data_IF_859570995673
#
_entry.id   IF_859570995673
#
_cell.length_a   1.000
_cell.length_b   1.000
_cell.length_c   1.000
_cell.angle_alpha   90.00
_cell.angle_beta   90.00
_cell.angle_gamma   90.00
#
_symmetry.space_group_name_H-M   'P 1'
#
loop_
_entity.id
_entity.type
_entity.pdbx_description
1 polymer ?
#
# COMPACT_ATOMS: atom_id res chain seq x y z
N UNK A 1 -24.33 16.53 15.81
CA UNK A 1 -23.53 15.34 14.84
C UNK A 1 -22.82 16.17 13.69
N UNK A 2 -21.53 16.02 13.58
CA UNK A 2 -20.47 16.40 12.66
C UNK A 2 -20.74 15.78 11.62
N UNK A 3 -20.84 16.34 10.37
CA UNK A 3 -21.18 15.29 9.41
C UNK A 3 -20.31 14.18 8.88
N UNK A 4 -18.84 14.30 9.80
CA UNK A 4 -18.19 12.80 9.99
C UNK A 4 -18.63 11.66 10.92
N UNK A 5 -19.24 12.28 11.77
CA UNK A 5 -20.23 11.33 12.96
C UNK A 5 -20.87 10.34 11.83
N UNK A 6 -21.90 11.38 11.62
CA UNK A 6 -23.05 10.53 10.23
C UNK A 6 -22.36 9.51 9.48
N UNK A 7 -21.13 9.78 8.71
CA UNK A 7 -20.75 8.76 7.65
C UNK A 7 -19.93 7.67 8.57
N UNK A 8 -19.41 7.83 9.63
CA UNK A 8 -18.88 6.77 10.60
C UNK A 8 -20.19 6.05 11.33
N UNK A 9 -21.36 6.31 11.82
CA UNK A 9 -22.60 5.78 11.65
C UNK A 9 -22.81 4.53 11.04
N UNK A 10 -23.01 5.64 9.64
CA UNK A 10 -23.15 4.47 8.65
C UNK A 10 -22.20 3.06 8.21
N UNK A 11 -20.98 3.50 8.48
CA UNK A 11 -19.88 2.52 8.07
C UNK A 11 -20.06 1.35 9.11
N UNK A 12 -20.34 1.72 10.43
CA UNK A 12 -20.98 0.76 11.36
C UNK A 12 -21.87 0.14 10.92
N UNK A 13 -23.06 0.60 10.80
CA UNK A 13 -24.43 -0.19 9.85
C UNK A 13 -24.25 -0.67 8.97
N UNK A 14 -23.39 -0.34 7.87
CA UNK A 14 -22.16 -1.52 6.68
C UNK A 14 -22.00 -2.62 7.35
N UNK A 15 -21.24 -2.37 8.26
CA UNK A 15 -20.17 -3.75 8.88
C UNK A 15 -21.41 -4.90 9.89
N UNK A 16 -21.79 -3.81 10.57
CA UNK A 16 -22.68 -4.85 11.70
C UNK A 16 -23.72 -5.60 10.46
N UNK A 17 -24.25 -5.02 9.61
CA UNK A 17 -24.90 -5.94 8.75
C UNK A 17 -23.79 -7.60 7.44
N UNK A 18 -22.65 -6.96 7.50
CA UNK A 18 -21.89 -7.63 6.77
C UNK A 18 -21.61 -9.27 7.38
N UNK A 19 -22.24 -10.08 8.49
CA UNK A 19 -22.25 -11.13 8.44
C UNK A 19 -20.84 -11.36 9.27
N UNK A 20 -19.95 -12.87 9.09
CA UNK A 20 -18.55 -12.71 9.16
C UNK A 20 -18.02 -12.54 8.39
N UNK A 21 -16.54 -11.35 8.55
CA UNK A 21 -15.89 -10.28 7.88
C UNK A 21 -14.73 -10.72 7.39
N UNK A 22 -13.77 -10.89 6.73
CA UNK A 22 -12.39 -10.72 6.13
C UNK A 22 -12.21 -9.44 5.78
N UNK A 23 -11.08 -8.40 6.38
CA UNK A 23 -10.42 -7.50 5.76
C UNK A 23 -9.49 -7.66 5.18
N UNK A 24 -9.00 -7.40 3.89
CA UNK A 24 -7.90 -6.83 3.39
C UNK A 24 -6.90 -6.02 3.72
N UNK A 25 -5.97 -6.05 4.86
CA UNK A 25 -5.22 -5.60 5.48
C UNK A 25 -3.84 -5.23 5.10
N UNK A 26 -3.55 -4.28 4.56
CA UNK A 26 -2.18 -3.67 4.44
C UNK A 26 -1.72 -3.08 5.01
N UNK A 27 -2.00 -2.78 6.12
CA UNK A 27 -1.62 -2.00 6.94
C UNK A 27 -1.54 -0.08 6.80
N UNK A 28 -2.02 0.47 5.50
CA UNK A 28 -1.93 1.46 5.57
C UNK A 28 -2.99 2.25 6.41
N UNK A 29 -3.29 3.74 6.40
CA UNK A 29 -4.01 4.16 7.05
C UNK A 29 -5.51 3.89 6.73
N UNK A 30 -6.22 3.17 5.33
CA UNK A 30 -7.52 3.30 5.09
C UNK A 30 -7.80 1.97 5.88
N UNK A 31 -6.83 0.79 5.44
CA UNK A 31 -7.07 -0.52 5.42
C UNK A 31 -7.48 -0.78 7.14
N UNK A 32 -6.16 -0.31 7.47
CA UNK A 32 -6.23 -0.37 9.49
C UNK A 32 -7.27 0.15 10.38
N UNK A 33 -8.03 1.50 9.92
CA UNK A 33 -9.40 2.02 9.94
C UNK A 33 -10.29 1.17 9.82
N UNK A 34 -10.49 0.54 8.56
CA UNK A 34 -11.34 -0.39 7.87
C UNK A 34 -11.17 -1.70 9.23
N UNK A 35 -9.99 -1.93 9.44
CA UNK A 35 -9.90 -2.99 10.30
C UNK A 35 -10.04 -3.27 11.75
N UNK A 36 -9.74 -1.57 12.40
CA UNK A 36 -10.24 -2.04 13.44
C UNK A 36 -11.70 -1.26 13.44
N UNK A 37 -12.19 -0.27 12.88
CA UNK A 37 -13.37 -0.10 13.01
C UNK A 37 -14.75 -1.59 12.84
N UNK A 38 -14.18 -2.71 11.93
CA UNK A 38 -14.93 -4.00 11.96
C UNK A 38 -14.75 -4.83 13.19
N UNK A 39 -13.56 -4.87 13.77
CA UNK A 39 -13.01 -5.43 14.99
C UNK A 39 -13.97 -5.12 15.76
N UNK A 40 -14.28 -3.65 16.45
CA UNK A 40 -15.46 -2.94 17.09
C UNK A 40 -16.69 -3.36 16.87
N UNK A 41 -17.07 -3.65 16.13
CA UNK A 41 -18.10 -3.90 15.65
C UNK A 41 -18.78 -5.83 15.63
N UNK A 42 -17.70 -6.35 15.34
CA UNK A 42 -18.28 -7.55 14.76
C UNK A 42 -17.21 -8.61 15.90
N UNK A 43 -16.36 -8.11 16.64
CA UNK A 43 -15.34 -8.76 17.13
C UNK A 43 -14.65 -9.79 16.65
N UNK A 44 -15.12 -11.20 17.53
CA UNK A 44 -14.75 -12.16 16.78
C UNK A 44 -15.22 -12.76 15.27
N UNK A 45 -16.32 -12.33 15.15
CA UNK A 45 -17.07 -12.38 13.82
C UNK A 45 -15.85 -11.72 12.25
N UNK A 46 -14.88 -11.02 12.44
CA UNK A 46 -14.10 -10.19 11.79
C UNK A 46 -12.84 -10.99 11.98
N UNK A 47 -11.80 -10.70 10.63
CA UNK A 47 -10.38 -11.32 10.73
C UNK A 47 -9.81 -9.99 10.08
N UNK A 48 -8.52 -9.92 9.83
CA UNK A 48 -7.65 -9.11 9.15
C UNK A 48 -7.01 -10.07 8.52
N UNK A 49 -6.60 -9.92 7.24
CA UNK A 49 -5.67 -11.04 6.14
C UNK A 49 -4.64 -9.59 5.67
N UNK A 50 -3.45 -9.92 6.35
CA UNK A 50 -1.99 -9.20 5.37
C UNK A 50 -1.53 -10.19 4.61
N UNK A 51 -1.05 -10.16 3.25
CA UNK A 51 -0.53 -10.86 2.12
C UNK A 51 0.90 -10.60 2.30
N UNK A 52 1.87 -11.61 2.65
CA UNK A 52 2.99 -11.65 3.06
C UNK A 52 3.60 -11.86 1.73
N UNK A 53 3.59 -11.10 0.64
CA UNK A 53 4.24 -10.73 -0.15
C UNK A 53 5.85 -9.84 -0.94
N UNK A 54 6.42 -10.34 -2.04
CA UNK A 54 7.57 -10.24 -2.04
C UNK A 54 8.00 -8.48 -2.48
N UNK A 55 6.64 -8.17 -2.81
CA UNK A 55 6.78 -6.12 -3.04
C UNK A 55 5.94 -5.61 -1.67
N UNK A 56 5.78 -6.38 -0.37
CA UNK A 56 5.77 -5.70 0.72
C UNK A 56 6.77 -6.04 1.50
N UNK A 57 7.05 -4.26 1.50
CA UNK A 57 8.22 -3.89 2.14
C UNK A 57 8.27 -4.08 4.03
N UNK A 58 9.31 -5.52 4.47
CA UNK A 58 9.27 -5.89 5.52
C UNK A 58 8.98 -5.11 6.94
N UNK A 59 9.81 -4.17 6.89
CA UNK A 59 9.84 -2.95 7.77
C UNK A 59 7.60 -2.36 8.20
N UNK A 60 7.14 -2.50 6.66
CA UNK A 60 5.47 -2.26 6.68
C UNK A 60 4.84 -3.24 7.00
N UNK A 61 5.66 -4.74 6.85
CA UNK A 61 4.77 -5.79 7.78
C UNK A 61 5.06 -5.99 8.69
N UNK A 62 5.89 -5.63 9.23
CA UNK A 62 6.28 -5.05 11.25
C UNK A 62 5.31 -4.29 11.39
N UNK A 63 5.29 -3.36 10.97
CA UNK A 63 4.32 -1.89 11.35
C UNK A 63 2.77 -2.60 11.37
N UNK A 64 2.96 -2.97 10.66
CA UNK A 64 1.20 -3.52 10.25
C UNK A 64 0.37 -4.93 11.42
N UNK A 65 1.82 -5.50 11.79
CA UNK A 65 1.40 -6.53 12.97
C UNK A 65 1.74 -5.93 14.28
N UNK A 66 2.30 -4.93 14.25
CA UNK A 66 2.42 -4.21 15.43
C UNK A 66 1.46 -3.50 15.95
N UNK A 67 0.28 -2.79 14.67
CA UNK A 67 -1.02 -2.00 14.64
C UNK A 67 -1.73 -2.84 15.28
N UNK A 68 -1.60 -4.30 14.93
CA UNK A 68 -3.09 -5.20 14.79
C UNK A 68 -2.52 -5.40 16.61
N UNK A 69 -1.52 -5.80 17.32
CA UNK A 69 -1.65 -6.31 18.34
C UNK A 69 -1.79 -5.35 19.42
N UNK A 70 -1.44 -3.96 18.88
CA UNK A 70 -2.12 -2.78 20.09
C UNK A 70 -3.43 -2.46 19.46
N UNK A 71 -3.92 -3.13 18.77
CA UNK A 71 -5.58 -2.94 18.65
C UNK A 71 -6.26 -3.93 19.52
N UNK A 72 -5.52 -4.85 19.06
CA UNK A 72 -6.18 -6.42 19.70
C UNK A 72 -6.78 -6.90 18.83
N UNK A 73 -6.55 -6.49 17.22
CA UNK A 73 -7.08 -7.43 15.98
C UNK A 73 -6.33 -8.51 15.69
N UNK A 74 -7.42 -9.38 15.61
CA UNK A 74 -7.49 -10.77 15.32
C UNK A 74 -6.89 -10.78 13.77
N UNK A 75 -5.81 -11.13 13.76
CA UNK A 75 -4.88 -10.71 12.30
C UNK A 75 -4.67 -12.23 12.10
N UNK A 76 -4.51 -12.70 10.48
CA UNK A 76 -3.63 -13.96 10.34
C UNK A 76 -2.80 -13.23 8.65
N UNK A 77 -1.65 -14.08 8.22
CA UNK A 77 -0.40 -14.12 7.57
C UNK A 77 -0.97 -14.97 6.21
N UNK A 78 -1.28 -14.61 4.88
CA UNK A 78 -0.88 -15.54 4.09
C UNK A 78 -0.03 -15.05 2.92
N UNK A 79 0.38 -16.48 2.42
CA UNK A 79 1.35 -15.38 1.10
C UNK A 79 0.73 -15.69 0.10
N UNK A 80 1.24 -14.74 -0.92
CA UNK A 80 1.21 -14.46 -2.24
C UNK A 80 2.29 -15.15 -3.04
N UNK A 81 1.73 -15.56 -3.93
CA UNK A 81 3.16 -15.96 -5.23
C UNK A 81 3.01 -14.83 -6.29
N UNK A 82 2.48 -13.31 -6.29
CA UNK A 82 2.67 -12.86 -7.61
C UNK A 82 3.32 -12.62 -8.42
N UNK A 83 4.55 -13.14 -8.09
CA UNK A 83 5.93 -12.84 -8.80
C UNK A 83 6.25 -14.16 -9.89
N UNK A 84 5.21 -15.44 -9.50
CA UNK A 84 5.36 -16.70 -10.70
C UNK A 84 4.08 -16.48 -11.61
N UNK A 85 3.74 -15.34 -11.30
CA UNK A 85 2.21 -14.47 -12.56
C UNK A 85 3.10 -14.07 -13.17
N UNK A 86 3.62 -14.49 -14.77
CA UNK A 86 3.96 -13.59 -15.92
C UNK A 86 3.83 -12.21 -15.97
N UNK A 87 2.08 -12.18 -16.08
CA UNK A 87 1.25 -11.09 -16.26
C UNK A 87 1.82 -10.17 -15.16
N UNK A 88 1.75 -10.70 -13.84
CA UNK A 88 2.35 -9.35 -13.32
C UNK A 88 4.05 -9.35 -13.08
N UNK A 89 4.66 -10.04 -13.38
CA UNK A 89 6.22 -9.78 -13.84
C UNK A 89 6.52 -8.90 -14.80
N UNK A 90 5.84 -9.01 -16.03
CA UNK A 90 5.70 -8.33 -17.00
C UNK A 90 6.27 -6.31 -16.15
N UNK A 91 5.26 -6.30 -15.57
CA UNK A 91 5.20 -4.96 -14.78
C UNK A 91 4.77 -3.66 -15.97
N UNK A 92 3.75 -4.08 -16.53
CA UNK A 92 2.45 -3.45 -17.33
C UNK A 92 1.76 -2.37 -16.18
N UNK A 93 0.94 -1.66 -16.81
CA UNK A 93 -0.13 -0.69 -16.30
C UNK A 93 -1.31 -1.45 -15.65
N UNK A 94 -1.32 -2.66 -16.10
CA UNK A 94 -2.03 -3.35 -15.32
C UNK A 94 -1.59 -4.53 -14.19
N UNK A 95 -0.09 -4.44 -13.62
CA UNK A 95 0.58 -4.94 -12.95
C UNK A 95 -0.48 -5.01 -11.26
N UNK A 96 -1.00 -3.96 -10.97
CA UNK A 96 -1.72 -3.73 -9.75
C UNK A 96 -3.43 -4.59 -10.18
N UNK A 97 -3.63 -4.81 -11.26
CA UNK A 97 -5.32 -5.59 -11.17
C UNK A 97 -4.24 -7.43 -10.91
N UNK A 98 -3.28 -8.00 -11.70
CA UNK A 98 -2.82 -9.19 -11.34
C UNK A 98 -2.64 -9.22 -9.78
N UNK A 99 -1.86 -8.17 -9.32
CA UNK A 99 -1.05 -8.04 -8.18
C UNK A 99 -2.76 -8.48 -6.82
N UNK A 100 -3.87 -7.86 -7.16
CA UNK A 100 -5.23 -7.94 -6.24
C UNK A 100 -5.64 -8.85 -6.92
N UNK A 101 -5.96 -9.31 -8.01
CA UNK A 101 -6.96 -10.68 -8.32
C UNK A 101 -6.30 -11.80 -7.61
N UNK A 102 -4.86 -12.07 -7.75
CA UNK A 102 -4.62 -13.05 -6.62
C UNK A 102 -4.48 -12.92 -5.80
N UNK A 103 -4.82 -11.86 -4.65
CA UNK A 103 -5.09 -11.09 -3.68
C UNK A 103 -6.22 -12.37 -3.16
N UNK A 104 -7.49 -11.60 -3.66
CA UNK A 104 -8.67 -11.97 -3.35
C UNK A 104 -8.93 -13.61 -3.79
N UNK A 105 -8.69 -14.10 -4.82
CA UNK A 105 -8.18 -15.28 -5.31
C UNK A 105 -8.29 -16.49 -3.68
N UNK A 106 -6.92 -16.00 -3.11
CA UNK A 106 -6.37 -16.38 -1.63
C UNK A 106 -7.01 -16.48 -1.02
N UNK A 107 -8.13 -14.77 -0.44
CA UNK A 107 -9.24 -14.85 0.28
C UNK A 107 -10.18 -14.82 0.16
N UNK A 108 -10.60 -15.51 -1.13
CA UNK A 108 -11.93 -16.28 -1.81
C UNK A 108 -11.75 -17.79 -0.99
N UNK A 109 -10.52 -18.44 -1.12
CA UNK A 109 -10.22 -19.84 -0.63
C UNK A 109 -10.26 -19.87 1.24
N UNK A 110 -9.74 -18.78 1.51
CA UNK A 110 -9.85 -18.65 2.75
C UNK A 110 -10.97 -18.49 3.79
N UNK A 111 -11.92 -17.57 2.90
CA UNK A 111 -13.10 -17.44 3.06
C UNK A 111 -13.82 -18.26 3.43
N UNK A 112 -14.24 -19.24 2.67
CA UNK A 112 -14.44 -20.62 2.27
C UNK A 112 -14.30 -21.62 2.95
N UNK A 113 -13.33 -21.70 3.53
CA UNK A 113 -12.47 -22.98 4.27
C UNK A 113 -12.88 -22.55 5.43
N UNK A 114 -12.53 -21.18 6.33
CA UNK A 114 -13.08 -20.77 7.55
C UNK A 114 -13.87 -20.17 7.58
N UNK A 115 -15.34 -20.27 6.82
CA UNK A 115 -16.98 -20.39 7.39
C UNK A 115 -17.16 -18.09 7.08
N UNK A 116 -15.99 -17.44 6.75
CA UNK A 116 -16.72 -15.94 6.41
C UNK A 116 -17.42 -15.66 5.35
N UNK A 117 -18.43 -15.08 5.84
CA UNK A 117 -19.29 -14.26 4.78
C UNK A 117 -19.29 -13.43 3.63
N UNK A 118 -17.88 -12.49 3.89
CA UNK A 118 -17.65 -10.87 3.24
C UNK A 118 -16.11 -10.84 3.15
N UNK A 119 -15.69 -10.50 1.95
CA UNK A 119 -14.01 -9.85 2.36
C UNK A 119 -15.07 -8.26 1.69
N UNK A 120 -13.79 -7.76 2.68
CA UNK A 120 -13.66 -6.19 2.66
C UNK A 120 -12.31 -5.43 1.92
N UNK A 121 -12.25 -3.88 1.89
CA UNK A 121 -10.93 -3.50 1.03
C UNK A 121 -10.99 -1.89 1.72
N UNK A 122 -10.13 -1.62 2.15
CA UNK A 122 -9.72 -0.36 2.23
C UNK A 122 -9.88 1.01 1.62
N UNK A 123 -10.72 1.08 0.38
CA UNK A 123 -11.33 1.92 -0.54
C UNK A 123 -11.57 2.73 -0.03
N UNK A 124 -11.46 4.50 -0.13
CA UNK A 124 -12.35 5.47 -0.27
C UNK A 124 -12.64 6.19 -0.90
N UNK A 125 -13.36 7.18 -0.89
CA UNK A 125 -14.27 8.64 -2.00
C UNK A 125 -12.96 9.08 -2.79
N UNK A 126 -12.06 8.96 -2.19
CA UNK A 126 -10.95 9.45 -3.07
C UNK A 126 -9.71 9.27 -3.82
N UNK A 127 -10.43 7.55 -3.90
CA UNK A 127 -9.44 6.68 -4.75
C UNK A 127 -10.90 6.52 -5.91
N UNK A 128 -11.60 7.39 -5.94
CA UNK A 128 -12.73 7.09 -7.09
C UNK A 128 -12.14 8.20 -8.21
N UNK A 129 -11.66 7.87 -9.38
CA UNK A 129 -11.15 8.56 -10.63
C UNK A 129 -9.96 8.66 -10.73
N UNK A 130 -9.32 7.84 -9.77
CA UNK A 130 -7.75 7.72 -10.54
C UNK A 130 -7.45 6.46 -11.16
N UNK A 131 -6.55 6.18 -11.71
CA UNK A 131 -6.11 5.26 -12.50
C UNK A 131 -5.60 3.82 -11.41
N UNK A 132 -6.43 2.94 -10.94
CA UNK A 132 -6.48 2.43 -10.07
C UNK A 132 -7.29 0.75 -11.05
N UNK A 133 -6.40 -0.32 -11.46
CA UNK A 133 -6.48 -1.36 -12.01
C UNK A 133 -7.03 -2.28 -10.87
N UNK A 134 -6.52 -2.56 -9.63
CA UNK A 134 -6.68 -2.94 -8.57
C UNK A 134 -8.22 -3.00 -8.13
N UNK A 135 -9.05 -1.93 -8.21
CA UNK A 135 -10.01 -1.98 -8.36
C UNK A 135 -11.25 -2.67 -9.24
N UNK A 136 -10.65 -2.86 -9.80
CA UNK A 136 -11.15 -3.50 -11.22
C UNK A 136 -11.21 -5.07 -10.64
N UNK A 137 -10.20 -5.75 -10.40
CA UNK A 137 -10.17 -7.22 -9.53
C UNK A 137 -11.25 -6.98 -8.58
N UNK A 138 -11.02 -5.83 -7.24
CA UNK A 138 -12.04 -5.80 -6.58
C UNK A 138 -13.61 -6.19 -6.89
N UNK A 139 -13.90 -5.36 -8.09
CA UNK A 139 -14.99 -5.36 -8.34
C UNK A 139 -15.46 -7.31 -8.95
N UNK A 140 -14.69 -7.68 -9.46
CA UNK A 140 -14.74 -9.09 -9.96
C UNK A 140 -15.10 -9.86 -9.25
N UNK A 141 -14.39 -10.08 -7.78
CA UNK A 141 -14.36 -10.82 -6.64
C UNK A 141 -15.79 -10.04 -5.86
N UNK A 142 -16.69 -9.46 -5.79
CA UNK A 142 -17.64 -9.07 -5.29
C UNK A 142 -17.21 -8.50 -3.55
N UNK A 143 -15.81 -7.77 -3.47
CA UNK A 143 -15.65 -7.65 -2.26
C UNK A 143 -15.86 -5.92 -1.99
N UNK A 144 -16.54 -6.60 -0.62
CA UNK A 144 -16.75 -5.25 -0.12
C UNK A 144 -16.18 -3.77 0.19
N UNK A 145 -16.61 -2.30 -0.12
CA UNK A 145 -15.91 -1.05 0.07
C UNK A 145 -16.23 -0.23 0.72
N UNK A 146 -16.83 -0.62 2.30
CA UNK A 146 -17.40 -0.24 3.15
C UNK A 146 -16.78 0.82 3.79
N UNK A 147 -15.77 1.65 3.73
CA UNK A 147 -15.68 3.22 3.70
C UNK A 147 -15.63 4.14 2.31
N UNK A 148 -15.90 3.49 1.39
CA UNK A 148 -16.35 4.45 0.24
C UNK A 148 -17.81 4.11 0.29
N UNK A 149 -18.52 3.19 0.18
CA UNK A 149 -20.13 3.46 0.74
C UNK A 149 -20.46 3.99 1.89
N UNK A 150 -20.13 4.54 2.75
CA UNK A 150 -20.01 5.16 3.88
C UNK A 150 -19.97 6.64 3.29
N UNK A 151 -19.36 6.54 1.88
CA UNK A 151 -18.94 8.38 2.15
C UNK A 151 -17.34 8.47 2.43
N UNK A 152 -16.92 7.81 2.70
CA UNK A 152 -15.62 8.32 3.53
C UNK A 152 -14.38 8.75 2.81
N UNK A 153 -13.79 10.03 3.04
CA UNK A 153 -13.03 10.57 2.37
C UNK A 153 -11.49 10.26 3.34
N UNK A 154 -10.04 10.26 2.58
CA UNK A 154 -8.99 10.53 3.32
C UNK A 154 -8.81 11.41 4.81
N UNK A 155 -8.87 12.38 4.59
CA UNK A 155 -8.96 13.93 5.56
C UNK A 155 -10.13 13.00 6.43
N UNK A 156 -11.49 12.46 6.74
CA UNK A 156 -11.98 12.02 7.54
C UNK A 156 -11.48 11.02 7.95
N UNK A 157 -11.07 10.05 7.24
CA UNK A 157 -10.64 8.66 7.83
C UNK A 157 -9.46 8.92 8.91
N UNK A 158 -8.18 9.84 8.23
CA UNK A 158 -7.45 10.39 9.42
C UNK A 158 -7.92 11.34 10.84
N UNK A 159 -8.72 11.81 10.43
CA UNK A 159 -9.57 12.85 11.58
C UNK A 159 -10.39 11.68 12.48
N UNK A 160 -10.98 10.60 12.28
CA UNK A 160 -11.78 9.52 12.83
C UNK A 160 -10.27 8.54 13.39
N UNK A 161 -9.46 8.18 12.65
CA UNK A 161 -8.21 7.12 13.44
C UNK A 161 -8.06 8.27 14.64
N UNK A 162 -7.38 9.90 14.40
CA UNK A 162 -6.79 10.20 15.49
C UNK A 162 -7.69 10.72 16.40
N UNK A 163 -9.09 10.56 16.35
CA UNK A 163 -9.82 10.90 17.61
C UNK A 163 -10.17 9.31 18.09
N UNK A 164 -9.42 8.23 17.56
CA UNK A 164 -9.71 6.93 18.43
C UNK A 164 -8.65 6.69 18.74
N UNK A 165 -7.34 7.67 18.87
CA UNK A 165 -6.16 7.75 19.33
C UNK A 165 -5.09 6.29 18.40
N UNK A 166 -5.69 6.26 17.44
CA UNK A 166 -5.14 5.19 16.46
C UNK A 166 -3.49 6.07 15.81
N UNK A 167 -2.31 5.31 15.89
CA UNK A 167 -0.95 5.75 15.94
C UNK A 167 -0.88 5.97 14.39
N UNK A 168 -1.81 5.22 13.68
CA UNK A 168 -1.53 5.86 11.93
C UNK A 168 -2.32 6.36 11.52
N UNK A 169 -2.74 7.65 12.19
CA UNK A 169 -3.44 8.56 11.49
C UNK A 169 -2.65 9.43 10.70
N UNK A 170 -1.05 9.89 10.91
CA UNK A 170 -0.06 10.57 9.81
C UNK A 170 0.42 9.52 9.22
N UNK A 171 0.17 8.69 9.35
CA UNK A 171 0.84 7.20 8.13
C UNK A 171 1.12 8.01 6.58
N UNK A 172 2.39 8.37 6.40
CA UNK A 172 2.59 8.15 5.16
C UNK A 172 1.65 7.56 4.70
N UNK A 173 1.94 7.47 3.00
CA UNK A 173 1.25 6.73 2.03
C UNK A 173 2.11 5.79 1.23
N UNK A 174 2.24 4.54 1.79
CA UNK A 174 2.93 3.35 1.50
C UNK A 174 2.71 2.31 0.47
N UNK A 175 3.11 2.86 -0.76
CA UNK A 175 2.62 1.88 -2.29
C UNK A 175 3.95 0.49 -2.10
N UNK A 176 3.66 -0.20 -3.07
CA UNK A 176 4.62 -1.95 -2.56
C UNK A 176 5.81 -1.49 -3.27
N UNK A 177 6.50 -2.51 -3.10
CA UNK A 177 8.15 -1.96 -3.61
C UNK A 177 8.24 -2.16 -5.45
N UNK A 178 6.81 -2.68 -5.78
CA UNK A 178 7.17 -3.20 -7.14
C UNK A 178 7.18 -1.72 -8.30
N UNK A 179 5.88 -0.44 -7.19
CA UNK A 179 5.91 1.07 -7.52
C UNK A 179 6.86 1.15 -8.01
N UNK A 180 8.15 0.95 -7.61
CA UNK A 180 9.84 1.69 -7.26
C UNK A 180 10.22 1.24 -8.93
N UNK A 181 10.01 -0.23 -9.65
CA UNK A 181 10.38 -0.67 -10.57
C UNK A 181 9.77 -0.10 -11.77
N UNK A 182 10.79 1.05 -12.70
CA UNK A 182 10.36 1.29 -13.86
C UNK A 182 9.25 0.10 -14.68
N UNK A 183 8.04 1.07 -15.25
CA UNK A 183 7.41 0.45 -16.18
C UNK A 183 7.81 -0.40 -17.25
N UNK A 184 7.70 -1.70 -17.27
CA UNK A 184 8.33 -2.44 -18.69
C UNK A 184 9.45 -3.18 -18.31
N UNK A 185 10.27 -2.94 -17.23
CA UNK A 185 11.23 -3.57 -16.83
C UNK A 185 10.57 -4.64 -15.62
N UNK A 186 10.66 -5.68 -15.84
CA UNK A 186 10.09 -7.35 -15.09
C UNK A 186 10.62 -7.00 -13.59
N UNK A 187 9.40 -7.29 -12.99
CA UNK A 187 9.78 -7.23 -11.48
C UNK A 187 10.11 -8.75 -10.96
N UNK A 188 11.34 -8.63 -10.68
CA UNK A 188 12.05 -9.86 -9.68
C UNK A 188 12.20 -9.89 -8.37
N UNK A 189 12.65 -10.85 -7.95
CA UNK A 189 13.17 -10.63 -6.40
C UNK A 189 14.14 -10.08 -6.08
N UNK A 190 15.56 -10.25 -6.81
CA UNK A 190 16.25 -9.05 -6.98
C UNK A 190 15.90 -7.91 -7.27
N UNK A 191 15.19 -7.39 -8.00
CA UNK A 191 14.98 -5.81 -7.90
C UNK A 191 14.41 -5.15 -6.69
N UNK A 192 13.02 -6.34 -6.57
CA UNK A 192 12.75 -5.76 -4.92
C UNK A 192 13.69 -5.36 -3.91
N UNK A 193 14.65 -6.81 -3.79
CA UNK A 193 15.51 -6.75 -2.62
C UNK A 193 16.43 -5.60 -2.68
N UNK A 194 16.86 -5.04 -4.16
CA UNK A 194 17.51 -3.95 -4.18
C UNK A 194 17.05 -2.53 -3.55
N UNK A 195 15.55 -2.45 -4.12
CA UNK A 195 14.95 -1.43 -3.55
C UNK A 195 14.50 -1.15 -2.46
N UNK A 196 14.45 -2.24 -2.03
CA UNK A 196 13.82 -2.45 -0.22
C UNK A 196 15.27 -2.09 0.27
N UNK A 197 16.38 -2.26 -0.01
CA UNK A 197 17.92 -2.08 0.98
C UNK A 197 18.12 -1.04 0.40
N UNK A 198 18.08 -0.48 -0.42
CA UNK A 198 18.15 1.04 -0.62
C UNK A 198 16.92 1.71 -0.04
N UNK A 199 15.95 1.56 0.27
CA UNK A 199 15.04 2.38 1.17
C UNK A 199 15.74 2.44 2.79
N UNK A 200 15.46 0.79 3.09
CA UNK A 200 15.97 1.09 4.64
C UNK A 200 17.29 1.88 4.82
N UNK A 201 18.03 1.81 3.24
CA UNK A 201 19.43 2.63 4.18
C UNK A 201 19.42 4.06 4.09
N UNK A 202 18.44 4.23 3.07
CA UNK A 202 18.09 5.60 3.46
C UNK A 202 17.26 6.60 4.50
N UNK A 203 16.40 5.70 5.22
CA UNK A 203 15.47 5.58 6.34
C UNK A 203 16.88 5.74 7.15
N UNK A 204 17.62 4.42 7.32
CA UNK A 204 18.86 4.73 8.64
C UNK A 204 19.74 5.87 8.70
N UNK A 205 19.63 6.57 7.51
CA UNK A 205 20.35 7.48 7.65
C UNK A 205 19.16 9.24 7.78
N UNK A 206 18.06 8.91 7.83
CA UNK A 206 17.64 9.32 8.93
C UNK A 206 15.79 10.55 7.43
N UNK A 207 16.10 9.79 6.38
CA UNK A 207 15.12 10.37 5.43
C UNK A 207 13.80 10.19 6.25
N UNK A 208 12.97 10.56 6.10
CA UNK A 208 11.45 10.45 6.65
C UNK A 208 10.33 9.66 5.14
N UNK A 209 10.15 11.07 3.77
CA UNK A 209 9.58 10.72 3.04
C UNK A 209 10.65 10.51 1.69
N UNK A 210 10.61 9.21 0.82
CA UNK A 210 10.96 8.99 0.37
C UNK A 210 11.14 7.83 -0.69
N UNK A 211 11.76 7.50 -1.82
CA UNK A 211 11.61 6.73 -2.90
C UNK A 211 12.90 6.23 -3.58
N UNK A 212 13.69 4.88 -3.50
CA UNK A 212 14.06 4.36 -4.73
C UNK A 212 13.69 3.95 -5.92
N UNK A 213 13.64 4.56 -7.29
CA UNK A 213 13.28 4.14 -8.48
C UNK A 213 14.17 3.80 -8.82
N UNK A 214 14.17 2.24 -9.34
CA UNK A 214 15.20 1.22 -9.92
C UNK A 214 14.14 1.33 -11.68
N UNK A 215 15.62 2.64 -12.62
CA UNK A 215 15.90 2.26 -13.82
C UNK A 215 16.68 1.53 -14.66
N UNK A 216 17.02 -0.22 -13.90
CA UNK A 216 17.79 -0.65 -14.66
C UNK A 216 19.46 -0.30 -13.71
N UNK A 217 20.63 0.15 -14.78
CA UNK A 217 21.51 0.52 -14.21
C UNK A 217 21.27 1.87 -13.25
N UNK A 218 20.50 2.75 -13.19
CA UNK A 218 20.42 3.66 -12.79
C UNK A 218 19.40 3.72 -11.66
N UNK A 219 19.94 4.20 -10.50
CA UNK A 219 18.34 4.87 -9.14
C UNK A 219 18.86 6.36 -9.45
N UNK A 220 17.17 6.14 -9.47
CA UNK A 220 16.45 7.78 -9.10
C UNK A 220 16.41 7.63 -7.86
N UNK A 221 16.85 8.59 -6.80
CA UNK A 221 16.49 8.92 -5.44
C UNK A 221 15.67 9.88 -5.34
N UNK A 222 14.57 9.38 -4.61
CA UNK A 222 13.40 10.97 -4.40
C UNK A 222 13.13 11.07 -3.00
N UNK A 223 13.43 12.45 -2.12
CA UNK A 223 13.23 12.84 -1.04
C UNK A 223 11.89 13.75 -0.84
N UNK A 224 11.99 14.07 0.66
CA UNK A 224 10.71 15.19 0.73
C UNK A 224 11.90 16.60 -0.03
N UNK A 225 10.82 17.00 -0.71
CA UNK A 225 11.32 18.50 -0.44
C UNK A 225 11.89 19.03 0.36
N UNK A 226 11.59 19.60 1.54
CA UNK A 226 12.07 20.17 2.93
C UNK A 226 13.52 19.28 3.09
N UNK A 227 13.27 18.21 2.54
CA UNK A 227 15.09 17.24 2.79
C UNK A 227 15.89 17.27 1.44
N UNK A 228 15.84 18.08 0.45
CA UNK A 228 16.33 18.05 -0.96
C UNK A 228 17.82 18.71 -0.51
N UNK A 229 17.50 20.40 0.45
CA UNK A 229 19.02 20.61 0.95
C UNK A 229 20.12 19.84 1.51
N UNK A 230 19.46 19.02 2.23
CA UNK A 230 19.88 17.85 3.09
C UNK A 230 20.95 16.57 1.99
N UNK A 231 20.18 16.23 1.04
CA UNK A 231 20.63 15.58 0.41
C UNK A 231 21.50 15.84 -0.68
N UNK A 232 21.59 17.28 -1.60
CA UNK A 232 22.77 17.76 -1.69
C UNK A 232 23.54 18.18 -1.41
N UNK A 233 23.99 17.71 -0.12
CA UNK A 233 25.29 18.29 0.81
C UNK A 233 26.57 17.21 -0.15
N UNK A 234 27.83 17.39 -0.17
CA UNK A 234 28.51 16.50 -0.61
C UNK A 234 29.02 15.40 -0.18
N UNK A 235 28.53 15.36 1.47
CA UNK A 235 28.44 14.43 2.32
C UNK A 235 27.61 13.18 2.26
N UNK A 236 26.68 13.81 2.03
CA UNK A 236 25.25 12.96 1.62
C UNK A 236 25.40 11.92 -0.10
N UNK A 237 25.87 13.00 -0.93
CA UNK A 237 25.94 12.81 -2.61
C UNK A 237 27.28 11.44 -2.20
N UNK A 238 28.27 11.22 -1.21
CA UNK A 238 29.39 10.39 -1.05
C UNK A 238 28.20 9.10 -0.12
N UNK A 239 27.59 9.71 0.35
CA UNK A 239 26.89 8.21 1.34
C UNK A 239 25.94 7.70 -0.21
N UNK A 240 25.25 8.43 -0.40
CA UNK A 240 24.47 7.99 -1.63
C UNK A 240 25.06 6.87 -2.64
N UNK A 241 26.50 7.32 -3.28
CA UNK A 241 27.26 6.90 -4.23
C UNK A 241 27.59 5.31 -3.73
N UNK A 242 27.96 5.56 -2.50
CA UNK A 242 28.43 4.35 -1.76
C UNK A 242 27.58 3.37 -2.00
N UNK A 243 26.46 3.18 -1.24
CA UNK A 243 25.27 3.00 -1.01
C UNK A 243 24.84 1.96 -2.12
N UNK A 244 24.69 2.86 -2.89
CA UNK A 244 23.76 2.58 -4.48
C UNK A 244 24.87 1.72 -5.49
N UNK A 245 25.93 2.20 -5.24
CA UNK A 245 27.01 1.14 -6.08
C UNK A 245 26.88 0.18 -5.29
N UNK A 246 27.01 -0.07 -3.83
CA UNK A 246 27.17 -1.34 -3.18
C UNK A 246 26.13 -2.10 -3.51
N UNK A 247 24.83 -1.41 -4.08
CA UNK A 247 23.62 -2.66 -4.31
C UNK A 247 23.72 -2.92 -5.84
N UNK A 248 25.00 -1.94 -6.80
CA UNK A 248 24.88 -2.86 -8.06
C UNK A 248 24.41 -1.60 -9.19
N UNK A 249 23.84 -0.44 -8.65
CA UNK A 249 23.50 0.16 -9.54
C UNK A 249 25.38 1.31 -10.30
N UNK A 250 25.35 1.86 -11.60
CA UNK A 250 25.59 1.44 -12.63
C UNK A 250 25.77 3.72 -12.13
N UNK A 251 24.96 4.29 -12.03
CA UNK A 251 24.74 5.56 -11.96
C UNK A 251 23.66 5.83 -10.91
N UNK A 252 24.12 6.87 -10.36
CA UNK A 252 23.10 7.23 -8.83
C UNK A 252 22.23 8.52 -9.03
N UNK A 253 21.46 8.76 -9.07
CA UNK A 253 20.58 10.04 -8.87
C UNK A 253 19.40 10.69 -7.98
N UNK A 254 19.49 11.85 -7.64
CA UNK A 254 18.41 12.45 -7.21
C UNK A 254 17.24 13.16 -8.01
N UNK A 255 16.29 13.01 -7.65
CA UNK A 255 15.39 13.81 -7.99
C UNK A 255 15.36 15.05 -7.79
N UNK A 256 15.46 16.04 -8.57
CA UNK A 256 15.80 17.88 -7.82
C UNK A 256 13.80 17.87 -7.86
N UNK A 257 13.00 17.70 -8.10
CA UNK A 257 11.54 18.01 -7.81
C UNK A 257 11.50 17.50 -6.47
N UNK A 258 12.08 16.18 -6.11
CA UNK A 258 11.75 15.97 -4.77
C UNK A 258 10.49 14.52 -4.66
N UNK A 259 10.07 13.48 -3.82
CA UNK A 259 9.48 12.94 -3.48
C UNK A 259 7.90 13.78 -4.30
N UNK A 260 7.45 12.90 -5.69
CA UNK A 260 5.77 13.16 -5.97
C UNK A 260 5.19 11.91 -5.97
N UNK A 261 3.36 11.72 -5.23
CA UNK A 261 2.85 11.04 -5.59
C UNK A 261 2.66 10.65 -6.98
N UNK A 262 2.87 9.26 -8.00
CA UNK A 262 2.43 8.97 -8.81
C UNK A 262 3.64 9.76 -9.67
N UNK A 263 4.75 9.83 -9.21
CA UNK A 263 5.55 10.13 -10.10
C UNK A 263 6.28 9.32 -11.65
N UNK A 264 5.84 8.04 -11.22
CA UNK A 264 5.79 6.70 -12.51
C UNK A 264 5.02 6.64 -13.40
N UNK A 265 3.74 7.42 -13.17
CA UNK A 265 2.65 7.50 -13.70
C UNK A 265 2.86 8.45 -15.04
N UNK A 266 4.05 9.21 -15.14
CA UNK A 266 4.34 10.14 -16.15
C UNK A 266 5.16 9.16 -17.15
N UNK A 267 5.68 8.04 -17.15
CA UNK A 267 6.00 6.82 -17.81
C UNK A 267 5.21 6.28 -18.59
N UNK A 268 3.90 6.34 -18.40
CA UNK A 268 2.76 5.44 -19.12
C UNK A 268 2.27 6.46 -20.39
N UNK A 269 1.82 5.77 -21.44
CA UNK A 269 1.21 6.50 -22.09
C UNK A 269 -0.26 7.24 -21.96
N UNK A 270 -0.31 8.74 -22.03
CA UNK A 270 -1.83 9.31 -21.77
C UNK A 270 -3.08 7.92 -22.01
N UNK A 271 -2.95 8.01 -23.25
CA UNK A 271 -4.13 6.46 -23.80
C UNK A 271 -3.83 5.30 -22.67
N UNK A 272 -3.16 4.74 -22.04
CA UNK A 272 -3.32 3.89 -20.85
C UNK A 272 -3.92 4.36 -19.65
N UNK A 273 -3.82 5.79 -19.19
CA UNK A 273 -4.01 6.78 -18.21
C UNK A 273 -5.64 6.94 -18.19
N UNK A 274 -5.99 6.96 -19.50
CA UNK A 274 -7.47 7.16 -19.79
C UNK A 274 -8.76 6.11 -20.01
N UNK A 275 -8.10 4.84 -19.52
CA UNK A 275 -8.56 3.64 -20.13
C UNK A 275 -9.32 3.07 -18.96
N UNK A 276 -8.99 3.84 -17.71
CA UNK A 276 -9.80 3.53 -16.00
C UNK A 276 -11.06 3.65 -15.92
#
# INVERSE_FOLDING_TARGET
MFPVDAKFQRLRTILASSGRLLVAFSGGVDSAFLAWAAHRELGDGMRAIIADSASLARTHLEDALAFAREQDIPIEMLKTQELENPDYARNDSMRCFHCKDELFEVLEEYRSAHGFDRIAYGVNVDDQGDFRPGQQAARQHHVLAPLLEAGLEKSEIRELARAAGLRIWDKPASACLSSRIEYGRPVTAEALSVVERGEDALRGLGFRQFRVRHHGDIVRIEVAREELSRALTPEMAREFTRIFKDLGFQFVTLDLEGFRSGSMNALLPIEELRRA
#
